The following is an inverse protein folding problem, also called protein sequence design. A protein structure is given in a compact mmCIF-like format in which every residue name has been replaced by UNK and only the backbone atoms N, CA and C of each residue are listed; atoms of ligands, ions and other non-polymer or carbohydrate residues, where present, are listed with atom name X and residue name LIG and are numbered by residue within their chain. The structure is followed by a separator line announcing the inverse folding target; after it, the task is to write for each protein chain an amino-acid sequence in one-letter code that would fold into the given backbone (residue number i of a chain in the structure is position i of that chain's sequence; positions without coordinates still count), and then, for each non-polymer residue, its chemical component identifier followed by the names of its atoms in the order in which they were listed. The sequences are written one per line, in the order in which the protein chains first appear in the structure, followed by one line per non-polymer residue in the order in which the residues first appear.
data_IF_450338262591
#
_entry.id   IF_450338262591
#
_cell.length_a   1.000
_cell.length_b   1.000
_cell.length_c   1.000
_cell.angle_alpha   90.00
_cell.angle_beta   90.00
_cell.angle_gamma   90.00
#
_symmetry.space_group_name_H-M   'P 1'
#
loop_
_entity.id
_entity.type
_entity.pdbx_description
1 polymer ?
#
# COMPACT_ATOMS: atom_id res chain seq x y z
N UNK A 1 8.79 8.75 -5.07
CA UNK A 1 8.67 7.56 -6.33
C UNK A 1 6.97 7.38 -6.52
N UNK A 2 6.65 7.38 -7.79
CA UNK A 2 5.14 7.48 -8.38
C UNK A 2 4.67 5.88 -8.72
N UNK A 3 3.54 5.18 -8.03
CA UNK A 3 2.96 3.75 -8.35
C UNK A 3 3.54 3.46 -10.32
N UNK A 4 3.04 4.49 -10.89
CA UNK A 4 3.23 4.45 -12.37
C UNK A 4 4.81 3.80 -12.46
N UNK A 5 5.65 3.87 -11.76
CA UNK A 5 6.70 3.92 -12.51
C UNK A 5 7.42 2.30 -12.14
N UNK A 6 6.76 1.73 -10.86
CA UNK A 6 6.19 0.59 -10.28
C UNK A 6 5.27 -0.11 -11.66
N UNK A 7 4.25 0.12 -11.64
CA UNK A 7 3.56 -0.62 -12.58
C UNK A 7 4.04 -0.52 -13.95
N UNK A 8 4.74 0.41 -14.50
CA UNK A 8 5.36 -0.26 -15.67
C UNK A 8 6.78 -1.14 -15.74
N UNK A 9 7.39 -1.27 -14.70
CA UNK A 9 8.44 -2.17 -14.45
C UNK A 9 8.13 -3.34 -13.99
N UNK A 10 6.74 -3.72 -13.31
CA UNK A 10 6.27 -4.89 -13.24
C UNK A 10 5.57 -6.01 -13.93
N UNK A 11 5.61 -6.80 -13.27
CA UNK A 11 5.03 -7.93 -14.32
C UNK A 11 3.56 -8.28 -14.43
N UNK A 12 2.95 -7.25 -13.78
CA UNK A 12 0.94 -7.68 -13.89
C UNK A 12 0.42 -7.42 -14.48
N UNK A 13 -0.64 -8.42 -14.63
CA UNK A 13 -1.26 -8.02 -15.97
C UNK A 13 -1.97 -6.97 -16.42
N UNK A 14 -1.98 -6.48 -18.09
CA UNK A 14 -2.21 -5.25 -18.59
C UNK A 14 -3.67 -4.89 -17.93
N UNK A 15 -4.47 -5.77 -17.58
CA UNK A 15 -5.95 -5.25 -17.22
C UNK A 15 -5.56 -4.83 -15.75
N UNK A 16 -4.79 -5.40 -14.84
CA UNK A 16 -4.55 -5.28 -13.49
C UNK A 16 -3.72 -3.50 -13.84
N UNK A 17 -3.01 -3.25 -14.57
CA UNK A 17 -2.22 -1.95 -14.69
C UNK A 17 -3.37 -1.39 -14.84
N UNK A 18 -3.77 -1.30 -15.86
CA UNK A 18 -5.27 -0.60 -16.51
C UNK A 18 -5.96 -0.07 -15.16
N UNK A 19 -6.50 -1.15 -14.53
CA UNK A 19 -7.14 -1.03 -13.23
C UNK A 19 -6.91 -0.17 -12.40
N UNK A 20 -5.00 -0.07 -11.98
CA UNK A 20 -4.37 0.36 -10.90
C UNK A 20 -4.34 2.00 -11.62
N UNK A 21 -4.37 2.33 -13.05
CA UNK A 21 -4.68 3.63 -13.45
C UNK A 21 -6.08 4.63 -13.15
N UNK A 22 -6.63 3.00 -13.92
CA UNK A 22 -8.32 4.18 -13.29
C UNK A 22 -8.86 4.39 -11.95
N UNK A 23 -8.10 3.51 -10.89
CA UNK A 23 -8.36 3.88 -9.72
C UNK A 23 -7.69 4.89 -9.25
N UNK A 24 -6.72 5.33 -9.65
CA UNK A 24 -5.89 6.44 -9.45
C UNK A 24 -6.30 7.85 -10.06
N UNK A 25 -7.42 7.58 -11.34
CA UNK A 25 -8.38 8.91 -11.55
C UNK A 25 -9.40 9.27 -11.03
N UNK A 26 -9.90 7.97 -10.28
CA UNK A 26 -11.02 8.25 -8.95
C UNK A 26 -12.32 7.08 -9.45
N UNK A 27 -11.71 6.23 -10.93
CA UNK A 27 -12.30 5.30 -11.19
C UNK A 27 -12.78 4.24 -9.78
N UNK A 28 -13.41 3.07 -10.40
CA UNK A 28 -13.78 1.76 -9.54
C UNK A 28 -13.21 0.62 -10.79
N UNK A 29 -12.56 -0.46 -10.34
CA UNK A 29 -12.33 -1.75 -10.42
C UNK A 29 -12.83 -2.88 -9.77
N UNK A 30 -13.51 -4.29 -10.64
CA UNK A 30 -13.72 -5.18 -9.84
C UNK A 30 -11.97 -5.80 -9.51
N UNK A 31 -10.73 -5.50 -10.32
CA UNK A 31 -9.73 -6.05 -9.83
C UNK A 31 -9.10 -5.12 -8.76
N UNK A 32 -9.27 -4.43 -8.01
CA UNK A 32 -8.99 -3.66 -6.98
C UNK A 32 -10.21 -3.20 -5.45
N UNK A 33 -9.89 -4.25 -5.04
CA UNK A 33 -11.58 -4.57 -3.70
C UNK A 33 -10.86 -3.94 -2.62
N UNK A 34 -11.77 -2.93 -1.70
CA UNK A 34 -11.07 -2.82 -0.52
C UNK A 34 -12.74 -2.73 0.29
N UNK A 35 -12.22 -3.02 1.38
CA UNK A 35 -13.73 -2.29 2.26
C UNK A 35 -13.67 -0.66 2.27
N UNK A 36 -14.98 -0.76 2.38
CA UNK A 36 -15.84 0.86 2.72
C UNK A 36 -15.17 1.88 3.47
N UNK A 37 -14.55 1.51 4.83
CA UNK A 37 -13.68 1.75 5.93
C UNK A 37 -12.44 2.46 5.52
N UNK A 38 -11.50 1.89 4.48
CA UNK A 38 -10.45 1.98 3.85
C UNK A 38 -10.34 3.75 2.99
N UNK A 39 -9.99 4.53 3.51
CA UNK A 39 -9.48 5.58 3.06
C UNK A 39 -8.59 5.56 1.53
N UNK A 40 -9.18 5.91 0.42
CA UNK A 40 -8.33 6.16 -1.32
C UNK A 40 -6.77 5.95 -1.16
N UNK A 41 -6.38 6.77 -0.55
CA UNK A 41 -5.33 7.24 -0.27
C UNK A 41 -4.37 6.81 0.41
N UNK A 42 -4.63 5.41 1.27
CA UNK A 42 -3.91 4.78 1.96
C UNK A 42 -4.09 3.52 1.40
N UNK A 43 -5.38 3.13 0.40
CA UNK A 43 -5.32 2.04 -0.44
C UNK A 43 -4.49 2.21 -1.67
N UNK A 44 -4.44 3.46 -1.99
CA UNK A 44 -3.42 3.68 -3.01
C UNK A 44 -1.70 3.49 -2.20
N UNK A 45 -1.52 4.17 -1.01
CA UNK A 45 -0.37 3.65 -0.61
C UNK A 45 0.31 1.84 -0.29
N UNK A 46 -0.54 1.30 0.17
CA UNK A 46 -0.84 -0.36 -0.13
C UNK A 46 -0.36 -1.11 -1.45
N UNK A 47 -0.95 -0.18 -2.34
CA UNK A 47 -1.13 -0.68 -3.68
C UNK A 47 0.47 -0.35 -4.31
N UNK A 48 1.16 0.30 -3.88
CA UNK A 48 1.89 1.06 -4.33
C UNK A 48 3.45 0.12 -3.95
N UNK A 49 3.12 -0.20 -2.56
CA UNK A 49 4.02 -1.14 -2.11
C UNK A 49 3.61 -2.53 -2.26
N UNK A 50 2.86 -3.12 -2.77
CA UNK A 50 2.34 -4.63 -3.04
C UNK A 50 3.40 -4.56 -4.38
N UNK A 51 2.95 -3.34 -5.44
CA UNK A 51 3.69 -3.55 -6.91
C UNK A 51 5.13 -3.45 -6.89
N UNK A 52 5.58 -2.00 -5.65
CA UNK A 52 7.23 -2.43 -5.47
C UNK A 52 7.46 -3.73 -5.32
N UNK A 53 6.74 -4.03 -3.79
CA UNK A 53 7.65 -5.85 -3.53
C UNK A 53 7.70 -6.90 -4.51
N UNK A 54 6.52 -7.17 -4.71
CA UNK A 54 5.92 -7.99 -5.76
C UNK A 54 6.03 -7.58 -7.20
N UNK A 55 7.18 -6.92 -7.48
CA UNK A 55 7.31 -6.55 -9.28
C UNK A 55 7.40 -7.50 -10.03
N UNK A 56 8.01 -8.88 -9.76
CA UNK A 56 8.21 -9.82 -10.76
C UNK A 56 7.08 -10.75 -10.44
N UNK A 57 5.58 -10.55 -10.16
CA UNK A 57 4.37 -11.42 -10.16
C UNK A 57 3.62 -10.70 -10.90
N UNK A 58 2.73 -11.53 -11.56
CA UNK A 58 1.54 -11.65 -12.83
C UNK A 58 0.56 -11.24 -12.18
N UNK A 59 0.25 -10.25 -11.44
CA UNK A 59 -0.85 -9.79 -10.26
C UNK A 59 -1.61 -9.39 -11.22
N UNK A 60 -2.65 -10.53 -11.05
CA UNK A 60 -4.15 -10.14 -11.87
C UNK A 60 -5.18 -9.47 -10.88
N UNK A 61 -5.32 -9.23 -9.42
CA UNK A 61 -6.11 -8.71 -8.75
C UNK A 61 -5.70 -8.87 -7.53
N UNK A 62 -6.18 -7.85 -6.73
CA UNK A 62 -6.09 -7.32 -5.15
C UNK A 62 -7.41 -6.87 -4.31
N UNK A 63 -7.47 -7.68 -3.40
CA UNK A 63 -8.40 -6.99 -2.48
C UNK A 63 -7.88 -6.71 -1.05
N UNK A 64 -8.37 -5.49 -0.46
CA UNK A 64 -7.29 -4.95 0.92
C UNK A 64 -8.65 -4.85 1.66
N UNK A 65 -7.96 -5.34 2.85
CA UNK A 65 -9.31 -5.35 4.65
C UNK A 65 -8.31 -4.87 5.31
N UNK A 66 -8.83 -3.57 5.67
CA UNK A 66 -8.14 -2.48 6.30
C UNK A 66 -8.79 -1.93 7.47
N UNK A 67 -7.82 -1.69 8.32
CA UNK A 67 -8.72 -0.49 9.41
C UNK A 67 -7.41 0.70 9.47
N UNK A 68 -8.02 2.19 9.59
CA UNK A 68 -7.35 3.23 9.48
C UNK A 68 -8.00 3.98 10.77
N UNK A 69 -6.47 4.15 10.93
CA UNK A 69 -5.98 5.51 12.02
C UNK A 69 -6.02 6.93 11.11
N UNK A 70 -5.37 7.95 11.85
CA UNK A 70 -5.01 9.18 11.46
C UNK A 70 -3.88 8.62 10.96
N UNK A 71 -2.92 8.63 11.86
CA UNK A 71 -1.77 7.69 11.21
C UNK A 71 -0.94 6.72 10.75
N UNK A 72 -2.47 5.66 11.04
CA UNK A 72 -1.68 4.45 9.98
C UNK A 72 -3.08 3.83 9.14
N UNK A 73 -2.52 2.77 8.68
CA UNK A 73 -3.43 1.51 7.64
C UNK A 73 -2.64 0.71 7.98
N UNK A 74 -3.31 -0.42 8.31
CA UNK A 74 -2.99 -1.78 9.03
C UNK A 74 -3.97 -2.92 8.57
N UNK A 75 -4.04 -3.92 8.35
CA UNK A 75 -4.78 -5.34 7.82
C UNK A 75 -4.37 -6.15 6.87
N UNK A 76 -5.04 -6.91 6.40
CA UNK A 76 -4.03 -8.11 5.00
C UNK A 76 -4.77 -7.64 3.91
N UNK A 77 -3.66 -7.89 2.90
CA UNK A 77 -4.25 -7.89 1.76
C UNK A 77 -3.90 -9.32 0.77
N UNK A 78 -5.21 -9.90 0.07
CA UNK A 78 -4.95 -11.00 -0.95
C UNK A 78 -4.55 -10.64 -2.12
N UNK A 79 -3.40 -11.06 -2.62
CA UNK A 79 -3.28 -11.07 -4.28
C UNK A 79 -3.49 -11.95 -5.11
N UNK A 80 -3.79 -11.86 -6.19
CA UNK A 80 -4.22 -13.45 -6.76
C UNK A 80 -2.90 -12.97 -8.31
N UNK A 81 -1.97 -13.87 -8.15
CA UNK A 81 -1.03 -13.58 -8.99
C UNK A 81 -1.14 -15.33 -9.93
N UNK A 82 0.39 -15.86 -10.56
CA UNK A 82 0.25 -17.24 -10.37
C UNK A 82 -0.23 -18.33 -9.22
N UNK A 83 0.12 -18.04 -7.86
CA UNK A 83 -0.64 -18.02 -6.78
C UNK A 83 -1.31 -17.52 -6.12
N UNK A 84 -2.45 -17.27 -5.21
CA UNK A 84 -2.85 -16.47 -4.11
C UNK A 84 -1.96 -16.51 -3.28
N UNK A 85 -1.56 -15.45 -2.79
CA UNK A 85 -0.87 -15.10 -1.48
C UNK A 85 -1.69 -13.66 -0.99
N UNK A 86 -1.11 -13.90 0.44
CA UNK A 86 -1.47 -13.09 1.43
C UNK A 86 -0.81 -11.87 1.99
N UNK A 87 -1.34 -10.44 2.63
CA UNK A 87 -0.03 -10.05 2.73
C UNK A 87 -0.71 -9.66 4.48
N UNK A 88 0.17 -9.30 5.19
CA UNK A 88 -0.11 -8.51 6.66
C UNK A 88 1.15 -7.39 6.57
N UNK A 89 0.14 -6.38 6.60
CA UNK A 89 0.61 -5.40 6.58
C UNK A 89 0.37 -4.02 7.37
N UNK A 90 1.11 -2.87 7.99
CA UNK A 90 0.98 -1.92 8.44
C UNK A 90 1.75 -0.70 8.35
N UNK A 91 1.01 0.12 7.14
CA UNK A 91 1.69 1.49 7.25
C UNK A 91 1.49 2.70 8.39
N UNK A 92 2.58 2.95 9.15
CA UNK A 92 2.46 4.09 10.03
C UNK A 92 3.15 5.23 10.09
N UNK A 93 2.87 6.55 9.67
CA UNK A 93 3.99 7.23 9.69
C UNK A 93 4.05 7.67 11.04
N UNK A 94 3.49 7.79 12.08
CA UNK A 94 3.85 8.02 13.35
C UNK A 94 5.10 6.47 14.18
N UNK A 95 5.23 5.79 13.40
CA UNK A 95 5.81 5.08 13.75
C UNK A 95 7.68 4.96 13.14
N UNK A 96 7.05 5.71 11.85
CA UNK A 96 8.30 6.45 10.74
C UNK A 96 8.78 7.28 11.42
N UNK A 97 7.83 8.43 11.83
CA UNK A 97 8.48 9.62 12.58
C UNK A 97 9.11 9.24 13.96
N UNK A 98 8.79 8.24 14.60
CA UNK A 98 9.70 7.65 16.06
C UNK A 98 11.22 6.90 15.43
N UNK A 99 10.98 6.41 14.74
CA UNK A 99 12.15 5.64 13.91
C UNK A 99 13.26 6.58 13.49
N UNK A 100 12.68 7.83 12.69
CA UNK A 100 14.00 9.04 12.68
C UNK A 100 14.15 9.61 13.01
N UNK A 101 13.80 9.87 14.46
CA UNK A 101 13.84 10.75 15.51
C UNK A 101 13.32 12.45 15.40
N UNK A 102 11.80 12.37 13.94
CA UNK A 102 11.63 13.62 13.88
C UNK A 102 10.42 13.75 14.99
N UNK A 103 10.82 15.02 15.92
CA UNK A 103 10.02 15.70 16.63
C UNK A 103 9.54 16.56 15.97
N UNK A 104 8.24 17.19 16.56
CA UNK A 104 7.55 18.60 16.54
C UNK A 104 8.19 19.55 17.15
N UNK A 105 7.93 20.67 17.51
CA UNK A 105 7.66 22.32 17.96
C UNK A 105 7.38 21.50 19.69
N UNK A 106 6.78 20.20 20.03
CA UNK A 106 6.42 20.24 20.91
C UNK A 106 7.50 18.81 22.12
N UNK A 107 8.24 18.48 21.00
CA UNK A 107 8.96 17.36 21.08
C UNK A 107 8.30 15.52 20.78
N UNK A 108 7.10 15.72 20.30
CA UNK A 108 6.44 14.51 20.06
C UNK A 108 6.66 14.05 18.50
N UNK A 109 6.31 13.01 18.05
CA UNK A 109 6.60 12.32 17.18
C UNK A 109 5.86 13.50 15.54
N UNK A 110 6.73 13.74 14.75
CA UNK A 110 6.10 14.36 13.57
C UNK A 110 5.55 13.51 12.17
N UNK A 111 4.55 12.83 12.55
CA UNK A 111 3.83 12.10 11.57
C UNK A 111 3.62 12.69 10.17
N UNK A 112 3.18 14.00 10.66
CA UNK A 112 3.28 15.41 9.20
C UNK A 112 4.29 15.36 9.02
N UNK A 113 5.85 15.51 8.82
CA UNK A 113 6.79 15.55 7.91
C UNK A 113 7.19 13.59 7.82
N UNK A 114 6.78 12.60 8.47
CA UNK A 114 7.30 11.73 8.06
C UNK A 114 6.19 11.41 6.54
N UNK A 115 5.00 11.44 6.82
CA UNK A 115 3.89 11.05 5.84
C UNK A 115 4.66 12.08 4.19
N UNK A 116 5.17 13.26 4.81
CA UNK A 116 5.50 14.19 3.58
C UNK A 116 6.90 13.51 2.53
N UNK A 117 7.89 13.24 3.68
CA UNK A 117 8.73 12.60 2.93
C UNK A 117 8.87 11.10 2.71
N UNK A 118 8.50 10.38 3.54
CA UNK A 118 8.16 8.57 3.10
C UNK A 118 7.04 8.85 2.20
N UNK A 119 6.00 9.08 2.14
CA UNK A 119 4.65 9.15 1.52
C UNK A 119 3.71 7.68 1.77
N UNK A 120 4.46 6.99 0.22
CA UNK A 120 3.99 5.28 0.95
C UNK A 120 4.82 4.51 1.64
N UNK A 121 6.15 4.97 1.51
CA UNK A 121 6.95 4.09 2.73
C UNK A 121 7.01 4.11 4.01
N UNK A 122 6.04 4.46 4.43
CA UNK A 122 5.83 4.31 6.15
C UNK A 122 5.57 2.91 6.50
N UNK A 123 5.84 1.81 5.96
CA UNK A 123 5.62 0.66 6.62
C UNK A 123 6.18 -0.35 7.73
N UNK A 124 5.78 -0.18 8.67
CA UNK A 124 6.15 -1.30 9.76
C UNK A 124 6.32 -2.36 9.72
N UNK A 125 5.04 -2.75 8.79
CA UNK A 125 5.53 -4.46 8.65
C UNK A 125 4.84 -4.52 6.87
N UNK A 126 5.41 -5.46 6.27
CA UNK A 126 4.68 -5.87 5.26
C UNK A 126 5.22 -7.20 5.16
N UNK A 127 4.52 -8.27 4.99
CA UNK A 127 4.36 -9.94 5.52
C UNK A 127 3.88 -10.68 4.47
N UNK A 128 4.59 -11.18 3.48
CA UNK A 128 4.20 -12.47 2.40
C UNK A 128 3.82 -13.43 3.38
N UNK A 129 2.01 -13.70 4.00
CA UNK A 129 2.10 -14.52 4.36
C UNK A 129 2.31 -16.34 3.29
N UNK A 130 3.38 -16.58 3.72
CA UNK A 130 2.74 -18.36 2.99
C UNK A 130 1.75 -18.77 3.19
N UNK A 131 1.07 -19.56 1.76
CA UNK A 131 0.26 -20.72 1.50
C UNK A 131 0.33 -22.08 2.41
N UNK A 132 -0.33 -22.38 3.45
CA UNK A 132 0.08 -23.49 3.93
C UNK A 132 -0.04 -24.59 2.33
#
# INVERSE_FOLDING_TARGET
MDIKNFLNNSKATKEFKESVNDFLNGGKSDLIKYNWTAPRVKVERTLTKIVEELQDLPISKVEIDGSSGCEYFRGTAKIWAEEELSIDFEWNCLWKAEEEGYKDYFGMPDQIRAAREFGYDCFKKFNVLEKV
#
